data_IF_478524256980
#
_entry.id   IF_478524256980
#
_cell.length_a   1.000
_cell.length_b   1.000
_cell.length_c   1.000
_cell.angle_alpha   90.00
_cell.angle_beta   90.00
_cell.angle_gamma   90.00
#
_symmetry.space_group_name_H-M   'P 1'
#
loop_
_entity.id
_entity.type
_entity.pdbx_description
1 polymer ?
#
# COMPACT_ATOMS: atom_id res chain seq x y z
N UNK A 1 -31.59 23.95 11.90
CA UNK A 1 -30.85 22.36 12.78
C UNK A 1 -30.45 23.28 14.22
N UNK A 2 -30.86 22.99 15.77
CA UNK A 2 -30.44 23.60 16.19
C UNK A 2 -29.12 22.81 17.20
N UNK A 3 -28.31 23.47 18.03
CA UNK A 3 -27.33 22.43 18.49
C UNK A 3 -27.85 21.43 19.24
N UNK A 4 -28.62 21.28 20.02
CA UNK A 4 -29.05 20.00 20.37
C UNK A 4 -29.49 18.99 19.58
N UNK A 5 -30.21 19.19 18.75
CA UNK A 5 -30.77 18.38 17.11
C UNK A 5 -29.56 17.42 16.13
N UNK A 6 -28.34 18.48 16.87
CA UNK A 6 -27.06 18.54 15.71
C UNK A 6 -26.19 17.25 16.57
N UNK A 7 -26.25 17.81 18.21
CA UNK A 7 -25.25 16.85 18.77
C UNK A 7 -26.08 15.78 19.04
N UNK A 8 -27.12 15.51 19.34
CA UNK A 8 -28.12 14.01 19.40
C UNK A 8 -27.86 13.22 17.62
N UNK A 9 -28.06 13.97 16.41
CA UNK A 9 -27.53 13.47 15.23
C UNK A 9 -25.94 12.73 15.11
N UNK A 10 -24.93 13.27 15.69
CA UNK A 10 -23.25 12.94 15.80
C UNK A 10 -23.33 11.60 16.57
N UNK A 11 -24.26 11.83 17.47
CA UNK A 11 -23.65 10.80 18.68
C UNK A 11 -24.95 9.29 17.82
N UNK A 12 -26.01 9.64 16.79
CA UNK A 12 -26.89 8.72 16.46
C UNK A 12 -25.80 7.95 15.04
N UNK A 13 -24.90 8.65 14.22
CA UNK A 13 -24.16 8.89 13.59
C UNK A 13 -22.86 7.82 14.15
N UNK A 14 -22.28 7.90 15.31
CA UNK A 14 -21.20 7.55 15.59
C UNK A 14 -21.57 5.61 16.68
N UNK A 15 -22.69 5.58 16.80
CA UNK A 15 -23.78 4.67 16.76
C UNK A 15 -23.45 3.36 15.77
N UNK A 16 -23.94 4.13 14.12
CA UNK A 16 -24.04 3.60 13.25
C UNK A 16 -22.69 3.07 12.76
N UNK A 17 -21.65 3.63 12.92
CA UNK A 17 -20.47 3.68 12.13
C UNK A 17 -19.57 2.56 13.60
N UNK A 18 -19.84 2.57 14.45
CA UNK A 18 -19.31 1.17 15.30
C UNK A 18 -20.08 0.13 15.25
N UNK A 19 -21.51 0.19 15.01
CA UNK A 19 -22.24 -1.24 14.33
C UNK A 19 -21.70 -1.87 12.98
N UNK A 20 -21.60 -0.61 12.09
CA UNK A 20 -20.99 -1.39 10.67
C UNK A 20 -19.52 -1.99 11.12
N UNK A 21 -18.52 -0.95 11.97
CA UNK A 21 -17.21 -1.60 11.92
C UNK A 21 -17.26 -3.40 12.93
N UNK A 22 -18.14 -3.07 13.79
CA UNK A 22 -18.52 -4.74 14.39
C UNK A 22 -19.18 -5.92 13.92
N UNK A 23 -20.07 -5.21 12.21
CA UNK A 23 -20.60 -6.33 11.62
C UNK A 23 -19.63 -6.52 10.20
N UNK A 24 -18.47 -5.42 10.21
CA UNK A 24 -17.47 -6.03 8.96
C UNK A 24 -16.57 -6.72 9.59
N UNK A 25 -16.01 -6.55 11.32
CA UNK A 25 -15.38 -7.73 11.57
C UNK A 25 -16.00 -9.19 11.90
N UNK A 26 -17.05 -9.34 11.98
CA UNK A 26 -17.84 -10.24 12.14
C UNK A 26 -17.92 -11.13 10.93
N UNK A 27 -18.09 -10.58 9.99
CA UNK A 27 -17.94 -11.02 8.09
C UNK A 27 -16.36 -11.08 7.90
N UNK A 28 -15.89 -10.86 8.59
CA UNK A 28 -14.24 -10.96 7.93
C UNK A 28 -13.64 -11.88 8.65
N UNK A 29 -14.15 -12.15 9.73
CA UNK A 29 -13.97 -13.70 10.66
C UNK A 29 -14.60 -14.95 9.85
N UNK A 30 -15.88 -15.05 9.33
CA UNK A 30 -16.64 -15.64 8.56
C UNK A 30 -15.93 -16.09 7.43
N UNK A 31 -15.17 -14.99 6.19
CA UNK A 31 -14.59 -15.35 5.26
C UNK A 31 -13.52 -15.72 5.55
N UNK A 32 -12.52 -15.61 6.57
CA UNK A 32 -11.14 -16.32 7.33
C UNK A 32 -11.55 -17.76 7.29
N UNK A 33 -12.68 -18.01 7.94
CA UNK A 33 -12.83 -19.62 8.05
C UNK A 33 -13.28 -20.43 7.29
N UNK A 34 -14.00 -19.90 6.03
CA UNK A 34 -14.29 -19.76 4.62
C UNK A 34 -13.19 -20.01 3.90
N UNK A 35 -12.14 -19.32 3.61
CA UNK A 35 -10.70 -19.79 3.25
C UNK A 35 -10.13 -20.25 3.57
N UNK A 36 -10.23 -21.19 4.99
CA UNK A 36 -9.51 -22.15 5.59
C UNK A 36 -10.26 -23.33 5.68
N UNK A 37 -11.40 -23.71 5.52
CA UNK A 37 -12.14 -25.04 4.95
C UNK A 37 -12.26 -25.13 3.61
N UNK A 38 -12.22 -24.36 3.09
CA UNK A 38 -12.60 -24.28 1.47
C UNK A 38 -11.82 -23.68 0.27
N UNK A 39 -11.15 -22.61 0.77
CA UNK A 39 -9.96 -21.74 -0.37
C UNK A 39 -11.18 -20.81 -0.86
N UNK A 40 -11.80 -20.80 -0.44
CA UNK A 40 -12.92 -19.85 -1.23
C UNK A 40 -12.79 -18.36 -0.67
N UNK A 41 -11.96 -17.46 -1.96
CA UNK A 41 -11.89 -15.86 -1.47
C UNK A 41 -12.82 -15.33 -2.24
N UNK A 42 -14.09 -15.86 -2.60
CA UNK A 42 -14.97 -15.05 -3.35
C UNK A 42 -15.40 -13.82 -2.13
N UNK A 43 -15.90 -14.59 -1.09
CA UNK A 43 -16.73 -13.59 0.31
C UNK A 43 -16.09 -12.40 0.46
N UNK A 44 -15.02 -12.58 1.04
CA UNK A 44 -13.38 -11.60 1.17
C UNK A 44 -13.14 -10.34 -0.22
N UNK A 45 -13.16 -11.10 -1.04
CA UNK A 45 -13.22 -9.98 -1.95
C UNK A 45 -14.84 -8.69 -2.39
N UNK A 46 -16.15 -9.99 -2.30
CA UNK A 46 -17.07 -9.28 -2.22
C UNK A 46 -17.46 -7.73 -1.00
N UNK A 47 -16.87 -8.52 0.26
CA UNK A 47 -16.85 -7.70 1.21
C UNK A 47 -16.09 -6.62 0.86
N UNK A 48 -14.97 -6.66 0.67
CA UNK A 48 -14.24 -5.25 0.01
C UNK A 48 -14.90 -4.48 -0.85
N UNK A 49 -15.33 -5.10 -2.10
CA UNK A 49 -15.87 -3.84 -2.89
C UNK A 49 -16.73 -2.92 -1.97
N UNK A 50 -17.44 -3.47 -1.37
CA UNK A 50 -18.54 -2.75 -0.49
C UNK A 50 -17.90 -1.66 0.30
N UNK A 51 -16.87 -1.81 0.94
CA UNK A 51 -16.29 -0.76 1.53
C UNK A 51 -15.40 0.45 1.58
N UNK A 52 -15.51 1.28 1.90
CA UNK A 52 -14.36 2.68 1.49
C UNK A 52 -13.34 2.18 1.69
N UNK A 53 -12.31 3.27 0.82
CA UNK A 53 -10.94 3.27 0.28
C UNK A 53 -10.27 3.41 1.28
N UNK A 54 -10.47 4.16 2.18
CA UNK A 54 -9.61 3.88 3.94
C UNK A 54 -9.64 2.51 4.31
N UNK A 55 -11.31 1.97 4.45
CA UNK A 55 -11.59 1.00 5.27
C UNK A 55 -11.15 -0.42 4.83
N UNK A 56 -10.81 -0.65 3.18
CA UNK A 56 -10.33 -1.36 2.32
C UNK A 56 -9.00 -1.20 2.99
N UNK A 57 -8.14 -0.36 3.16
CA UNK A 57 -6.72 -0.68 3.10
C UNK A 57 -6.79 -1.24 4.43
N UNK A 58 -7.06 -0.54 5.71
CA UNK A 58 -6.81 -1.30 7.06
C UNK A 58 -7.55 -2.46 6.89
N UNK A 59 -8.35 -3.25 6.61
CA UNK A 59 -9.41 -4.68 6.23
C UNK A 59 -8.21 -5.50 5.41
N UNK A 60 -7.67 -4.95 4.59
CA UNK A 60 -6.34 -5.53 3.53
C UNK A 60 -5.47 -5.96 4.54
N UNK A 61 -5.06 -4.91 5.33
CA UNK A 61 -3.69 -5.66 6.40
C UNK A 61 -4.37 -6.46 7.23
N UNK A 62 -4.98 -6.43 7.57
CA UNK A 62 -5.90 -7.40 8.62
C UNK A 62 -5.77 -8.61 7.89
N UNK A 63 -6.31 -9.11 6.72
CA UNK A 63 -6.90 -9.75 6.19
C UNK A 63 -5.66 -10.41 5.96
N UNK A 64 -3.93 -9.66 5.40
CA UNK A 64 -3.20 -10.30 4.56
C UNK A 64 -2.52 -10.60 6.26
N UNK A 65 -2.81 -10.31 7.53
CA UNK A 65 -1.86 -10.32 8.28
C UNK A 65 -2.08 -12.37 9.13
N UNK A 66 -3.76 -12.37 9.26
CA UNK A 66 -4.07 -13.29 9.28
C UNK A 66 -4.96 -14.23 9.04
N UNK A 67 -4.88 -13.96 7.53
CA UNK A 67 -5.81 -14.87 6.39
C UNK A 67 -4.76 -16.25 5.95
N UNK A 68 -5.12 -17.15 5.18
CA UNK A 68 -4.53 -17.88 3.96
C UNK A 68 -5.12 -16.54 2.86
N UNK A 69 -4.83 -15.60 2.75
CA UNK A 69 -4.83 -15.14 1.53
C UNK A 69 -3.69 -14.37 0.96
N UNK A 70 -3.53 -13.94 -0.13
CA UNK A 70 -2.63 -13.18 -0.81
C UNK A 70 -2.68 -11.88 -1.57
N UNK A 71 -2.05 -10.94 -1.92
CA UNK A 71 -2.83 -10.07 -2.89
C UNK A 71 -3.12 -10.40 -3.96
N UNK A 72 -3.90 -10.36 -4.74
CA UNK A 72 -4.32 -10.84 -6.49
C UNK A 72 -3.00 -10.39 -7.23
N UNK A 73 -3.00 -10.72 -8.07
CA UNK A 73 -2.07 -11.02 -9.43
C UNK A 73 -3.00 -9.85 -9.96
N UNK A 74 -1.81 -8.38 -10.75
CA UNK A 74 -2.28 -7.27 -11.12
C UNK A 74 -3.58 -7.55 -12.24
N UNK A 75 -3.62 -9.27 -12.94
CA UNK A 75 -4.69 -9.39 -13.89
C UNK A 75 -6.22 -9.77 -13.17
N UNK A 76 -6.19 -10.38 -11.96
CA UNK A 76 -7.18 -10.56 -10.94
C UNK A 76 -7.72 -9.21 -10.41
N UNK A 77 -6.86 -8.34 -9.97
CA UNK A 77 -7.23 -6.76 -9.56
C UNK A 77 -7.69 -6.36 -10.64
N UNK A 78 -7.59 -6.13 -12.04
CA UNK A 78 -8.10 -5.91 -13.09
C UNK A 78 -9.38 -6.29 -12.97
N UNK A 79 -9.56 -7.64 -12.62
CA UNK A 79 -11.00 -8.77 -12.55
C UNK A 79 -11.88 -8.06 -11.37
N UNK A 80 -11.30 -7.01 -10.35
CA UNK A 80 -11.96 -6.78 -9.24
C UNK A 80 -12.02 -7.90 -7.80
N UNK A 81 -10.81 -8.42 -8.35
CA UNK A 81 -10.35 -9.37 -6.79
C UNK A 81 -9.08 -8.99 -6.64
N UNK A 82 -9.09 -8.76 -4.76
CA UNK A 82 -8.12 -7.87 -4.07
C UNK A 82 -7.19 -9.03 -3.39
N UNK A 83 -7.74 -10.21 -3.24
CA UNK A 83 -7.12 -11.41 -2.62
C UNK A 83 -7.28 -12.66 -3.46
N UNK A 84 -5.99 -13.35 -3.23
CA UNK A 84 -6.07 -14.68 -4.36
C UNK A 84 -5.45 -15.16 -2.91
N UNK A 85 -5.96 -16.86 -2.81
CA UNK A 85 -5.87 -18.53 -2.18
C UNK A 85 -4.15 -18.22 -1.68
N UNK A 86 -3.84 -18.50 -0.70
CA UNK A 86 -2.25 -18.88 -0.25
C UNK A 86 -2.41 -19.74 0.66
N UNK A 87 -2.10 -20.79 -0.53
CA UNK A 87 -1.50 -22.99 0.30
C UNK A 87 -0.82 -22.74 1.59
N UNK A 88 0.41 -21.99 1.58
CA UNK A 88 1.72 -21.45 2.18
C UNK A 88 1.94 -20.93 3.74
N UNK A 89 0.18 -20.58 3.57
CA UNK A 89 0.09 -19.39 5.08
C UNK A 89 -1.00 -20.09 5.91
N UNK A 90 -0.81 -20.06 7.07
CA UNK A 90 -2.44 -20.52 8.03
C UNK A 90 -2.72 -19.50 8.81
N UNK A 91 -4.17 -19.95 8.94
CA UNK A 91 -5.23 -18.84 9.29
C UNK A 91 -5.16 -18.49 11.20
N UNK A 92 -4.69 -17.24 11.41
CA UNK A 92 -4.81 -17.14 12.99
C UNK A 92 -6.35 -16.84 13.32
N UNK A 93 -6.96 -17.15 13.54
CA UNK A 93 -8.84 -16.75 14.13
C UNK A 93 -8.69 -16.03 15.44
N UNK A 94 -7.52 -16.60 16.02
CA UNK A 94 -7.42 -16.18 17.53
C UNK A 94 -7.30 -14.51 17.59
N UNK A 95 -6.04 -14.26 17.18
CA UNK A 95 -5.47 -12.99 17.27
C UNK A 95 -5.96 -12.45 16.10
N UNK A 96 -7.31 -12.51 15.03
CA UNK A 96 -7.87 -12.09 13.95
C UNK A 96 -8.95 -11.37 15.21
N UNK A 97 -9.20 -11.99 16.01
CA UNK A 97 -10.63 -12.14 16.85
C UNK A 97 -10.22 -10.99 18.08
N UNK A 98 -8.79 -11.20 18.80
CA UNK A 98 -8.34 -10.31 19.77
C UNK A 98 -7.68 -8.53 18.88
N UNK A 99 -7.51 -8.76 17.63
CA UNK A 99 -7.23 -7.69 16.79
C UNK A 99 -8.09 -6.83 15.65
N UNK A 100 -8.91 -6.48 16.02
CA UNK A 100 -10.07 -5.72 14.87
C UNK A 100 -9.46 -5.12 13.77
N UNK A 101 -9.92 -5.20 12.53
CA UNK A 101 -9.70 -4.80 11.72
C UNK A 101 -9.64 -2.94 11.38
N UNK A 102 -10.15 -2.80 12.10
CA UNK A 102 -10.19 -1.42 12.03
C UNK A 102 -8.98 -0.39 13.37
N UNK A 103 -8.97 -0.96 14.26
CA UNK A 103 -7.83 -0.73 14.91
C UNK A 103 -6.31 -1.67 14.57
N UNK A 104 -6.27 -2.20 13.79
CA UNK A 104 -5.28 -3.23 13.14
C UNK A 104 -4.09 -2.16 12.51
N UNK A 105 -3.38 -2.26 13.35
CA UNK A 105 -1.77 -1.38 12.81
C UNK A 105 -0.83 -2.53 12.24
N UNK A 106 -0.54 -2.97 11.39
CA UNK A 106 1.09 -3.78 10.95
C UNK A 106 1.96 -3.43 11.65
N UNK A 107 2.59 -4.27 12.30
CA UNK A 107 4.06 -3.87 12.86
C UNK A 107 5.00 -3.01 11.41
N UNK A 108 5.06 -1.96 11.48
CA UNK A 108 5.85 -1.33 10.35
C UNK A 108 7.45 -1.92 10.76
N UNK A 109 7.45 -3.02 9.64
CA UNK A 109 8.95 -4.07 9.77
C UNK A 109 9.60 -2.24 9.67
N UNK A 110 10.75 -2.67 11.11
CA UNK A 110 11.27 -1.39 11.15
C UNK A 110 12.41 -0.93 9.50
N UNK A 111 11.77 0.23 9.33
CA UNK A 111 12.55 0.76 8.10
C UNK A 111 13.73 0.86 8.36
N UNK A 112 14.68 0.12 8.19
CA UNK A 112 16.00 0.25 7.91
C UNK A 112 16.05 1.29 7.17
N UNK A 113 16.30 2.38 8.35
CA UNK A 113 17.03 3.46 7.64
C UNK A 113 17.94 3.31 6.66
N UNK A 114 17.92 3.52 5.10
CA UNK A 114 18.53 3.29 4.33
C UNK A 114 19.40 4.31 4.69
N UNK A 115 20.65 4.14 5.10
CA UNK A 115 21.59 5.13 5.08
C UNK A 115 21.73 6.00 4.50
N UNK A 116 21.11 7.45 4.33
CA UNK A 116 20.83 8.25 3.27
C UNK A 116 22.57 8.35 2.37
N UNK A 117 22.59 7.77 1.04
CA UNK A 117 23.86 7.56 0.47
C UNK A 117 23.77 8.86 -0.43
N UNK A 118 24.04 10.17 0.00
CA UNK A 118 23.94 11.63 -0.47
C UNK A 118 24.74 11.22 -1.95
N UNK A 119 25.69 10.49 -2.37
CA UNK A 119 26.34 10.28 -3.45
C UNK A 119 25.40 9.42 -4.56
N UNK A 120 25.03 8.60 -3.95
CA UNK A 120 23.71 7.59 -4.95
C UNK A 120 22.26 9.07 -5.41
N UNK A 121 21.85 9.88 -4.25
CA UNK A 121 21.12 10.54 -4.71
C UNK A 121 21.57 12.13 -5.85
N UNK A 122 23.12 12.52 -5.71
CA UNK A 122 23.67 13.45 -6.58
C UNK A 122 23.46 12.49 -8.11
N UNK A 123 24.28 11.55 -7.88
CA UNK A 123 24.07 10.61 -9.30
C UNK A 123 22.78 10.84 -9.69
N UNK A 124 21.57 10.53 -9.09
CA UNK A 124 20.27 10.23 -10.01
C UNK A 124 20.08 11.49 -10.48
N UNK A 125 20.20 12.64 -9.52
CA UNK A 125 19.99 14.42 -9.81
C UNK A 125 20.64 14.37 -11.08
N UNK A 126 22.28 14.54 -11.01
CA UNK A 126 23.05 14.32 -12.52
C UNK A 126 22.79 13.57 -13.80
N UNK A 127 21.97 12.68 -13.70
CA UNK A 127 21.84 11.46 -14.80
C UNK A 127 20.71 12.18 -15.19
N UNK A 128 19.48 12.88 -14.76
CA UNK A 128 18.05 13.53 -15.24
C UNK A 128 18.21 14.60 -15.65
N UNK A 129 19.77 15.23 -14.92
CA UNK A 129 19.52 16.82 -15.72
C UNK A 129 20.67 16.70 -16.83
N UNK A 130 21.68 15.67 -17.08
CA UNK A 130 22.03 15.47 -18.55
C UNK A 130 20.91 14.83 -19.76
N UNK A 131 19.84 14.51 -19.23
CA UNK A 131 18.89 13.42 -19.71
C UNK A 131 17.62 15.16 -20.40
N UNK A 132 17.98 15.89 -19.10
CA UNK A 132 17.08 16.99 -19.78
C UNK A 132 17.71 18.49 -20.18
N UNK A 133 18.85 17.63 -20.74
CA UNK A 133 19.74 18.91 -21.57
C UNK A 133 20.41 19.74 -21.29
N UNK A 134 20.61 19.69 -19.81
CA UNK A 134 21.49 20.82 -18.81
C UNK A 134 22.95 20.98 -19.50
N UNK A 135 23.22 21.76 -19.42
CA UNK A 135 25.12 22.25 -19.77
C UNK A 135 25.96 21.58 -19.33
N UNK A 136 26.55 20.89 -19.49
CA UNK A 136 27.86 19.98 -19.21
C UNK A 136 28.70 20.75 -18.35
N UNK A 137 28.86 21.91 -18.14
CA UNK A 137 29.87 22.33 -16.66
C UNK A 137 28.99 22.85 -15.90
N UNK A 138 27.06 22.58 -16.08
CA UNK A 138 26.68 22.54 -14.38
C UNK A 138 26.94 20.92 -13.98
N UNK A 139 26.57 20.42 -14.94
CA UNK A 139 26.93 19.18 -14.19
C UNK A 139 27.94 18.75 -13.45
N UNK A 140 29.31 19.22 -14.49
CA UNK A 140 31.04 19.09 -13.80
C UNK A 140 30.99 19.88 -12.49
N UNK A 141 30.64 20.85 -12.41
CA UNK A 141 30.57 21.50 -11.28
C UNK A 141 30.36 21.15 -9.69
N UNK A 142 28.54 20.38 -10.35
CA UNK A 142 27.79 19.53 -9.37
C UNK A 142 28.45 18.53 -8.72
N UNK A 143 29.03 17.45 -10.13
CA UNK A 143 29.70 16.25 -9.11
C UNK A 143 30.86 16.18 -8.69
N UNK A 144 31.88 18.03 -9.12
CA UNK A 144 33.02 17.78 -8.43
C UNK A 144 32.65 18.48 -6.84
N UNK A 145 31.88 19.49 -6.68
CA UNK A 145 31.42 20.14 -5.45
C UNK A 145 30.45 18.50 -4.35
N UNK A 146 30.43 17.61 -5.15
CA UNK A 146 29.87 16.32 -4.56
C UNK A 146 31.23 15.34 -4.42
N UNK A 147 32.23 15.47 -4.70
CA UNK A 147 33.30 14.31 -4.26
C UNK A 147 33.40 13.37 -5.62
N UNK A 148 32.25 13.38 -6.74
CA UNK A 148 32.56 12.27 -7.47
C UNK A 148 33.28 12.12 -8.96
N UNK A 149 33.60 11.36 -9.30
CA UNK A 149 34.14 11.43 -10.55
C UNK A 149 33.39 11.65 -11.57
N UNK A 150 33.86 12.84 -12.97
CA UNK A 150 33.22 13.57 -14.05
C UNK A 150 32.35 12.21 -14.59
N UNK A 151 31.23 13.06 -14.98
CA UNK A 151 30.12 12.42 -15.17
C UNK A 151 29.98 11.90 -16.49
N UNK A 152 29.86 10.92 -16.60
CA UNK A 152 29.46 10.48 -17.98
C UNK A 152 28.93 11.26 -19.16
N UNK A 153 29.93 11.59 -20.28
CA UNK A 153 29.25 12.76 -21.70
C UNK A 153 28.01 12.29 -21.84
N UNK A 154 27.04 13.07 -21.44
CA UNK A 154 26.06 12.41 -23.11
C UNK A 154 26.35 11.86 -24.24
N UNK A 155 26.02 10.62 -24.75
CA UNK A 155 26.06 10.23 -25.99
C UNK A 155 25.17 10.94 -26.89
N UNK A 156 25.40 11.97 -27.39
CA UNK A 156 24.66 12.48 -28.45
C UNK A 156 24.58 11.68 -29.61
N UNK A 157 23.64 11.08 -30.28
CA UNK A 157 23.22 9.95 -31.32
C UNK A 157 23.65 11.26 -32.26
N UNK A 158 24.85 11.21 -33.03
CA UNK A 158 25.00 11.84 -34.28
C UNK A 158 24.06 11.00 -35.39
N UNK A 159 22.93 12.17 -35.77
CA UNK A 159 21.96 12.14 -37.04
C UNK A 159 23.07 11.61 -38.27
N UNK A 160 22.72 10.65 -38.93
CA UNK A 160 23.14 10.14 -39.68
C UNK A 160 22.77 10.92 -40.63
N UNK A 161 23.04 11.57 -42.15
CA UNK A 161 22.71 12.65 -43.07
C UNK A 161 22.13 11.50 -44.18
N UNK A 162 21.19 11.93 -44.81
CA UNK A 162 20.69 10.82 -45.68
C UNK A 162 21.78 11.39 -46.54
#
# INVERSE_FOLDING_TARGET
MNASELTKRIKALGRSNARITAEVQTLGLACLLQIEEHGNTTPINSLVQVLSRPQVKAFAEWALAFGKVKKASKADAEAGQFFAYDKTRTTDLESATEQTWDSFAPEKAASVARAFDLQAEVLKVLRKAAEQGQPQSVIDAIAAAAGLPAAPKAVVAEAAPM
#
